data_IF_158040551900
#
_entry.id   IF_158040551900
#
_cell.length_a   1.000
_cell.length_b   1.000
_cell.length_c   1.000
_cell.angle_alpha   90.00
_cell.angle_beta   90.00
_cell.angle_gamma   90.00
#
_symmetry.space_group_name_H-M   'P 1'
#
loop_
_entity.id
_entity.type
_entity.pdbx_description
1 polymer ?
#
# COMPACT_ATOMS: atom_id res chain seq x y z
N UNK A 1 -8.32 -10.46 19.50
CA UNK A 1 -8.13 -9.21 19.45
C UNK A 1 -6.86 -9.19 19.86
N UNK A 2 -5.39 -8.73 19.21
CA UNK A 2 -4.16 -8.49 19.60
C UNK A 2 -4.57 -6.95 20.55
N UNK A 3 -3.73 -7.00 21.77
CA UNK A 3 -4.11 -5.65 22.53
C UNK A 3 -3.55 -4.50 22.15
N UNK A 4 -1.75 -4.80 22.19
CA UNK A 4 -1.11 -4.51 21.26
C UNK A 4 -0.81 -2.88 20.54
N UNK A 5 -1.85 -3.50 19.20
CA UNK A 5 -2.25 -3.24 18.09
C UNK A 5 -3.57 -2.31 18.44
N UNK A 6 -4.28 -2.96 19.35
CA UNK A 6 -5.67 -2.21 19.74
C UNK A 6 -5.26 -0.78 20.25
N UNK A 7 -4.01 -1.17 21.54
CA UNK A 7 -3.70 0.51 22.10
C UNK A 7 -3.31 1.39 21.67
N UNK A 8 -2.19 0.80 20.12
CA UNK A 8 -1.36 1.58 19.39
C UNK A 8 -2.09 2.31 18.64
N UNK A 9 -3.44 1.39 18.12
CA UNK A 9 -4.82 2.85 17.33
C UNK A 9 -5.60 3.36 18.04
N UNK A 10 -5.42 3.00 19.34
CA UNK A 10 -6.54 3.96 20.00
C UNK A 10 -5.67 5.30 20.90
N UNK A 11 -4.45 5.18 20.92
CA UNK A 11 -3.89 6.32 21.82
C UNK A 11 -2.65 6.55 21.08
N UNK A 12 -2.50 6.08 20.11
CA UNK A 12 -1.16 6.40 19.29
C UNK A 12 -1.34 7.59 18.66
N UNK A 13 -0.50 8.26 18.42
CA UNK A 13 -0.12 9.99 17.74
C UNK A 13 0.51 9.58 16.61
N UNK A 14 -0.45 9.62 15.47
CA UNK A 14 0.23 9.46 13.82
C UNK A 14 -1.38 9.29 12.85
N UNK A 15 -1.14 8.55 11.95
CA UNK A 15 -1.96 8.57 10.89
C UNK A 15 -1.93 7.20 10.32
N UNK A 16 -2.83 6.55 9.31
CA UNK A 16 -3.09 6.10 8.79
C UNK A 16 -3.01 5.78 7.40
N UNK A 17 -1.58 4.45 6.37
CA UNK A 17 -1.24 4.69 5.35
C UNK A 17 -2.64 4.24 4.53
N UNK A 18 -2.94 4.80 3.60
CA UNK A 18 -3.93 3.95 2.49
C UNK A 18 -3.29 3.45 1.44
N UNK A 19 -3.07 1.92 1.23
CA UNK A 19 -2.60 1.40 -0.09
C UNK A 19 -3.52 0.24 -0.76
N UNK A 20 -4.94 0.58 -0.35
CA UNK A 20 -6.19 -0.33 -0.45
C UNK A 20 -6.71 0.16 -2.07
N UNK A 21 -5.89 0.73 -3.34
CA UNK A 21 -6.69 0.81 -4.05
C UNK A 21 -6.78 -0.60 -5.13
N UNK A 22 -8.23 -0.65 -5.22
CA UNK A 22 -9.10 -1.91 -6.49
C UNK A 22 -8.57 -1.86 -7.28
N UNK A 23 -8.26 -2.62 -8.26
CA UNK A 23 -7.82 -2.86 -9.46
C UNK A 23 -8.41 -1.68 -10.49
N UNK A 24 -9.58 -0.94 -10.11
CA UNK A 24 -10.22 -0.20 -11.09
C UNK A 24 -9.37 1.29 -11.06
N UNK A 25 -8.93 1.49 -9.86
CA UNK A 25 -8.38 2.68 -9.28
C UNK A 25 -6.76 2.84 -9.47
N UNK A 26 -6.44 1.33 -9.65
CA UNK A 26 -4.69 1.30 -10.06
C UNK A 26 -4.42 1.75 -11.27
N UNK A 27 -4.49 1.88 -12.51
CA UNK A 27 -4.19 3.06 -13.51
C UNK A 27 -4.25 4.01 -12.94
N UNK A 28 -4.94 5.26 -12.24
CA UNK A 28 -4.70 6.08 -12.10
C UNK A 28 -4.12 6.57 -10.84
N UNK A 29 -3.43 5.58 -9.64
CA UNK A 29 -2.75 5.72 -8.68
C UNK A 29 -0.99 4.89 -9.78
N UNK A 30 -1.37 4.48 -10.60
CA UNK A 30 0.44 4.06 -11.26
C UNK A 30 0.72 5.45 -11.95
N UNK A 31 -0.39 6.13 -12.74
CA UNK A 31 -0.44 7.64 -13.82
C UNK A 31 0.15 8.26 -12.69
N UNK A 32 -0.65 8.46 -11.63
CA UNK A 32 -0.12 9.75 -10.39
C UNK A 32 1.12 9.39 -9.87
N UNK A 33 1.90 8.06 -10.12
CA UNK A 33 3.47 7.62 -9.74
C UNK A 33 4.13 7.80 -10.33
N UNK A 34 3.67 8.23 -12.23
CA UNK A 34 4.84 8.34 -12.83
C UNK A 34 4.97 7.26 -13.73
N UNK A 35 3.77 6.06 -13.69
CA UNK A 35 3.95 4.95 -14.80
C UNK A 35 2.48 5.10 -15.81
N UNK A 36 2.48 5.43 -16.83
CA UNK A 36 1.81 5.88 -18.23
C UNK A 36 1.19 4.25 -18.16
N UNK A 37 0.24 4.28 -19.06
CA UNK A 37 -1.27 3.08 -19.27
C UNK A 37 0.10 2.48 -20.45
N UNK A 38 1.01 3.07 -21.37
CA UNK A 38 1.53 2.56 -22.24
C UNK A 38 2.84 1.48 -21.75
N UNK A 39 3.16 1.93 -20.43
CA UNK A 39 4.23 0.96 -19.72
C UNK A 39 3.25 -0.51 -19.37
N UNK A 40 2.99 -1.25 -19.45
CA UNK A 40 1.97 -2.35 -18.83
C UNK A 40 1.13 -2.69 -20.40
N UNK A 41 0.75 -4.00 -20.57
CA UNK A 41 0.25 -4.21 -22.20
C UNK A 41 -0.71 -5.19 -21.78
N UNK A 42 -1.08 -5.71 -19.93
CA UNK A 42 -2.46 -6.45 -19.23
C UNK A 42 -2.39 -5.88 -17.47
N UNK A 43 -3.50 -6.53 -17.22
CA UNK A 43 -3.86 -6.95 -15.79
C UNK A 43 -2.94 -7.14 -15.01
N UNK A 44 -2.05 -8.43 -15.05
CA UNK A 44 -1.27 -9.27 -14.24
C UNK A 44 0.26 -8.06 -14.30
N UNK A 45 0.42 -7.60 -15.75
CA UNK A 45 1.43 -6.49 -15.64
C UNK A 45 1.23 -5.06 -14.56
N UNK A 46 0.41 -4.75 -14.74
CA UNK A 46 -0.68 -3.72 -14.10
C UNK A 46 -0.55 -4.03 -12.81
N UNK A 47 -0.96 -5.22 -12.40
CA UNK A 47 -0.86 -6.06 -10.73
C UNK A 47 0.21 -5.75 -10.04
N UNK A 48 1.18 -6.46 -10.89
CA UNK A 48 2.62 -6.40 -10.49
C UNK A 48 3.25 -4.88 -10.47
N UNK A 49 2.89 -3.88 -11.21
CA UNK A 49 3.59 -2.47 -10.99
C UNK A 49 3.22 -1.89 -9.24
N UNK A 50 1.65 -1.95 -9.52
CA UNK A 50 1.14 -1.66 -8.27
C UNK A 50 1.85 -2.41 -7.00
N UNK A 51 2.28 -3.44 -7.07
CA UNK A 51 2.88 -3.86 -6.07
C UNK A 51 4.41 -3.70 -5.80
N UNK A 52 4.77 -3.37 -6.89
CA UNK A 52 6.28 -3.32 -6.76
C UNK A 52 6.01 -1.88 -6.41
N UNK A 53 5.07 -1.01 -6.58
CA UNK A 53 4.92 0.35 -5.95
C UNK A 53 4.76 0.37 -4.13
N UNK A 54 3.94 -0.58 -3.90
CA UNK A 54 3.45 -0.78 -2.44
C UNK A 54 4.62 -0.89 -1.57
N UNK A 55 5.75 -1.96 -1.89
CA UNK A 55 6.59 -3.16 -1.68
C UNK A 55 7.49 -1.72 -1.17
N UNK A 56 7.72 -1.02 -2.30
CA UNK A 56 8.85 0.08 -2.08
C UNK A 56 8.44 1.16 -1.25
N UNK A 57 6.98 1.61 -0.74
CA UNK A 57 6.61 2.51 0.42
C UNK A 57 6.85 1.79 0.84
N UNK A 58 6.01 0.67 1.96
CA UNK A 58 6.03 0.03 2.99
C UNK A 58 7.61 -0.57 3.77
N UNK A 59 8.43 -0.93 2.64
CA UNK A 59 10.18 -1.49 2.75
C UNK A 59 10.84 -0.01 3.24
N UNK A 60 10.42 1.33 2.76
CA UNK A 60 11.28 2.53 2.71
C UNK A 60 11.56 2.79 4.30
N UNK A 61 12.53 3.31 4.74
CA UNK A 61 13.02 3.63 6.14
C UNK A 61 12.39 5.35 5.87
N UNK A 62 11.27 5.23 5.54
CA UNK A 62 10.74 6.47 6.27
C UNK A 62 9.16 5.84 6.67
N UNK A 63 8.45 4.68 6.42
CA UNK A 63 7.81 4.08 6.73
C UNK A 63 7.52 3.10 7.84
N UNK A 64 8.08 4.19 8.73
CA UNK A 64 8.03 3.88 10.39
C UNK A 64 6.89 3.81 11.39
N UNK A 65 6.98 3.26 12.25
CA UNK A 65 5.93 3.32 13.62
C UNK A 65 5.68 3.92 14.77
N UNK A 66 6.78 5.26 14.35
CA UNK A 66 6.79 6.77 14.67
C UNK A 66 5.42 7.81 14.24
N UNK A 67 4.68 7.66 13.35
CA UNK A 67 3.80 8.29 13.06
C UNK A 67 2.60 7.43 12.00
N UNK A 68 3.09 6.17 11.35
CA UNK A 68 2.22 5.03 10.80
C UNK A 68 1.52 4.13 12.08
N UNK A 69 0.41 4.72 12.23
CA UNK A 69 -0.21 3.38 13.29
C UNK A 69 -0.73 2.07 12.72
N UNK A 70 -1.07 2.33 11.53
CA UNK A 70 -1.61 0.94 10.48
C UNK A 70 -1.51 1.49 9.34
N UNK A 71 -1.94 0.16 8.09
CA UNK A 71 -1.92 0.83 6.78
C UNK A 71 -3.59 0.04 6.38
N UNK A 72 -4.09 0.26 5.59
CA UNK A 72 -4.69 -0.44 4.68
C UNK A 72 -4.32 -1.01 3.70
N UNK A 73 -4.64 -2.46 3.48
CA UNK A 73 -4.20 -3.27 2.22
C UNK A 73 -5.28 -3.92 1.26
N UNK A 74 -5.31 -3.61 0.06
CA UNK A 74 -6.15 -4.08 -0.77
C UNK A 74 -5.76 -5.68 -0.75
N UNK A 75 -6.71 -6.27 -0.90
CA UNK A 75 -6.67 -8.25 -0.56
C UNK A 75 -5.29 -8.80 -1.60
N UNK A 76 -5.34 -8.24 -2.13
CA UNK A 76 -4.08 -9.17 -3.22
C UNK A 76 -2.37 -8.43 -2.90
N UNK A 77 -2.65 -7.68 -2.42
CA UNK A 77 -1.03 -7.06 -1.16
C UNK A 77 -1.09 -7.89 -0.28
N UNK A 78 -2.00 -8.12 0.63
CA UNK A 78 -2.16 -9.35 1.58
C UNK A 78 -1.78 -10.71 1.13
N UNK A 79 -2.15 -11.05 0.13
CA UNK A 79 -1.81 -12.52 -0.51
C UNK A 79 -0.37 -12.61 -0.96
N UNK A 80 0.30 -11.45 -1.43
CA UNK A 80 1.36 -11.25 -1.76
C UNK A 80 2.88 -11.15 -1.02
N UNK A 81 3.95 -11.31 -1.28
CA UNK A 81 5.19 -11.28 -0.45
C UNK A 81 5.67 -9.69 -0.73
N UNK A 82 5.94 -9.40 0.49
CA UNK A 82 6.87 -8.04 0.39
C UNK A 82 8.14 -8.17 0.72
#
# INVERSE_FOLDING_TARGET
MNKEQLEKVSHGKGFIAALDQSGGSTPKALKEYGVNEDQYSNDDEMFQLVHDMRTRVVTSPSFTSDKILGAILFEQTMDREV
#
